data_IF_744947933096
#
_entry.id   IF_744947933096
#
_cell.length_a   1.000
_cell.length_b   1.000
_cell.length_c   1.000
_cell.angle_alpha   90.00
_cell.angle_beta   90.00
_cell.angle_gamma   90.00
#
_symmetry.space_group_name_H-M   'P 1'
#
loop_
_entity.id
_entity.type
_entity.pdbx_description
1 polymer ?
#
# COMPACT_ATOMS: atom_id res chain seq x y z
N UNK A 1 25.76 38.04 -28.25
CA UNK A 1 26.97 37.25 -27.67
C UNK A 1 26.41 35.65 -27.35
N UNK A 2 27.11 35.24 -28.15
CA UNK A 2 26.79 33.36 -28.25
C UNK A 2 27.52 32.81 -27.56
N UNK A 3 26.90 31.58 -26.46
CA UNK A 3 27.37 31.15 -25.24
C UNK A 3 28.69 30.21 -25.57
N UNK A 4 29.29 29.89 -24.96
CA UNK A 4 30.93 29.18 -25.80
C UNK A 4 30.33 27.84 -25.49
N UNK A 5 30.22 27.19 -26.65
CA UNK A 5 29.66 25.98 -26.42
C UNK A 5 30.07 24.54 -25.92
N UNK A 6 31.78 24.88 -25.85
CA UNK A 6 32.59 23.90 -25.03
C UNK A 6 31.82 24.05 -23.37
N UNK A 7 31.70 25.14 -23.08
CA UNK A 7 31.18 25.56 -21.43
C UNK A 7 30.17 25.12 -21.42
N UNK A 8 28.98 25.61 -22.46
CA UNK A 8 27.60 24.93 -22.37
C UNK A 8 27.30 23.06 -22.99
N UNK A 9 28.65 22.62 -23.59
CA UNK A 9 28.28 21.40 -23.25
C UNK A 9 28.37 19.94 -22.07
N UNK A 10 29.70 21.35 -21.49
CA UNK A 10 29.98 20.84 -20.53
C UNK A 10 29.36 20.64 -18.88
N UNK A 11 28.22 22.14 -18.90
CA UNK A 11 27.01 22.32 -18.10
C UNK A 11 25.85 21.81 -18.46
N UNK A 12 25.90 21.14 -19.72
CA UNK A 12 24.64 20.26 -19.95
C UNK A 12 24.89 18.73 -19.56
N UNK A 13 26.40 18.34 -19.46
CA UNK A 13 26.96 16.47 -19.07
C UNK A 13 26.70 17.00 -17.60
N UNK A 14 26.88 17.87 -17.00
CA UNK A 14 26.40 18.33 -15.27
C UNK A 14 25.62 18.03 -15.09
N UNK A 15 24.71 18.85 -15.72
CA UNK A 15 23.25 18.85 -15.00
C UNK A 15 22.14 17.44 -15.61
N UNK A 16 22.68 16.83 -16.48
CA UNK A 16 21.89 15.47 -16.90
C UNK A 16 22.74 14.24 -15.51
N UNK A 17 24.42 14.33 -15.47
CA UNK A 17 24.30 13.58 -14.35
C UNK A 17 23.84 14.22 -12.82
N UNK A 18 23.74 15.40 -12.63
CA UNK A 18 23.07 15.88 -11.41
C UNK A 18 21.84 15.38 -11.56
N UNK A 19 20.95 15.72 -12.38
CA UNK A 19 19.37 14.66 -12.80
C UNK A 19 19.57 13.44 -12.25
N UNK A 20 20.36 12.88 -13.04
CA UNK A 20 20.30 11.13 -12.26
C UNK A 20 20.63 10.87 -11.10
N UNK A 21 21.97 11.74 -10.32
CA UNK A 21 22.34 11.29 -8.85
C UNK A 21 20.84 11.74 -8.30
N UNK A 22 20.47 12.79 -8.08
CA UNK A 22 19.10 13.37 -7.59
C UNK A 22 17.90 12.33 -7.48
N UNK A 23 17.59 11.56 -8.72
CA UNK A 23 16.62 10.56 -9.05
C UNK A 23 17.29 9.39 -8.05
N UNK A 24 18.30 8.75 -8.18
CA UNK A 24 18.65 8.15 -7.45
C UNK A 24 19.07 8.16 -5.76
N UNK A 25 19.13 9.33 -5.22
CA UNK A 25 19.12 9.59 -4.07
C UNK A 25 18.00 9.77 -3.43
N UNK A 26 16.67 10.53 -4.60
CA UNK A 26 15.56 9.80 -3.99
C UNK A 26 14.71 8.63 -3.82
N UNK A 27 15.30 7.50 -4.71
CA UNK A 27 15.18 6.04 -4.60
C UNK A 27 15.58 5.47 -3.58
N UNK A 28 17.17 5.71 -3.23
CA UNK A 28 17.70 5.48 -2.05
C UNK A 28 17.03 5.54 -0.83
N UNK A 29 16.86 7.31 -0.57
CA UNK A 29 15.97 7.75 0.48
C UNK A 29 14.63 6.92 0.50
N UNK A 30 13.67 6.70 -0.24
CA UNK A 30 12.57 6.02 -0.02
C UNK A 30 12.95 4.54 0.28
N UNK A 31 14.09 3.95 -0.17
CA UNK A 31 14.39 2.62 0.09
C UNK A 31 15.01 2.25 1.38
N UNK A 32 15.36 3.36 2.05
CA UNK A 32 16.26 3.33 3.23
C UNK A 32 14.81 4.08 4.65
N UNK A 33 14.09 4.51 4.13
CA UNK A 33 12.67 4.87 4.90
C UNK A 33 12.25 3.80 5.02
N UNK A 34 11.80 2.62 3.80
CA UNK A 34 11.15 1.30 4.06
C UNK A 34 11.76 0.22 4.79
N UNK A 35 13.79 -0.11 5.31
CA UNK A 35 14.24 -0.57 6.25
C UNK A 35 14.04 -0.28 6.97
N UNK A 36 13.87 1.31 7.77
CA UNK A 36 13.53 1.18 9.17
C UNK A 36 12.47 1.23 9.62
N UNK A 37 11.44 1.57 8.79
CA UNK A 37 9.84 0.80 8.91
C UNK A 37 10.14 -0.51 9.79
N UNK A 38 10.39 -1.41 8.56
CA UNK A 38 10.55 -3.11 8.82
C UNK A 38 11.39 -3.23 9.94
N UNK A 39 12.30 -2.46 10.32
CA UNK A 39 13.25 -2.50 12.04
C UNK A 39 12.14 -2.61 12.73
N UNK A 40 11.29 -1.50 13.23
CA UNK A 40 10.33 -0.66 14.22
C UNK A 40 9.43 -1.63 13.76
N UNK A 41 8.76 -2.01 13.04
CA UNK A 41 7.91 -3.53 12.66
C UNK A 41 7.98 -4.51 13.12
N UNK A 42 9.52 -5.23 12.65
CA UNK A 42 9.99 -6.58 13.98
C UNK A 42 10.32 -6.29 15.12
N UNK A 43 9.78 -5.11 16.07
CA UNK A 43 9.69 -4.88 17.33
C UNK A 43 10.64 -4.28 17.95
N UNK A 44 11.60 -3.61 16.69
CA UNK A 44 12.60 -2.93 17.04
C UNK A 44 12.27 -1.60 18.20
N UNK A 45 12.64 -1.32 19.22
CA UNK A 45 12.13 0.49 19.84
C UNK A 45 12.97 1.45 18.88
N UNK A 46 12.34 3.12 18.43
CA UNK A 46 12.80 4.19 18.15
C UNK A 46 14.31 4.46 18.53
N UNK A 47 14.84 4.18 19.51
CA UNK A 47 15.88 4.14 19.99
C UNK A 47 17.19 2.94 20.02
N UNK A 48 16.63 2.14 19.95
CA UNK A 48 17.65 0.39 19.10
C UNK A 48 17.78 1.04 17.88
N UNK A 49 16.60 0.85 17.27
CA UNK A 49 16.90 1.70 15.41
C UNK A 49 17.76 2.86 15.74
N UNK A 50 17.69 4.19 16.18
CA UNK A 50 18.61 4.85 15.98
C UNK A 50 20.03 4.80 16.91
N UNK A 51 20.48 3.81 17.48
CA UNK A 51 21.55 3.70 17.98
C UNK A 51 22.36 2.76 17.37
N UNK A 52 21.13 1.74 16.22
CA UNK A 52 22.06 1.04 15.13
C UNK A 52 22.28 1.89 14.02
N UNK A 53 21.55 2.69 13.72
CA UNK A 53 21.49 3.47 12.32
C UNK A 53 22.42 4.83 12.42
N UNK A 54 22.92 4.61 13.98
CA UNK A 54 23.90 6.39 13.84
C UNK A 54 23.20 7.42 13.83
N UNK A 55 21.85 7.35 14.11
CA UNK A 55 20.99 8.79 13.65
C UNK A 55 20.17 8.94 14.89
N UNK A 56 19.70 10.23 14.97
CA UNK A 56 18.64 10.79 16.29
C UNK A 56 17.40 9.76 16.31
N UNK A 57 16.87 9.52 17.44
CA UNK A 57 15.27 9.15 18.00
C UNK A 57 14.42 9.52 17.47
N UNK A 58 14.88 11.20 17.10
CA UNK A 58 13.64 12.22 16.45
C UNK A 58 13.44 12.04 15.13
N UNK A 59 14.97 11.58 14.44
CA UNK A 59 14.72 11.13 13.36
C UNK A 59 14.16 9.74 12.60
N UNK A 60 14.24 8.89 13.17
CA UNK A 60 13.83 7.69 13.18
C UNK A 60 12.02 7.82 13.20
N UNK A 61 11.78 8.96 14.35
CA UNK A 61 10.36 9.07 14.38
C UNK A 61 9.92 9.90 13.61
N UNK A 62 10.42 10.58 12.77
CA UNK A 62 9.92 11.63 11.33
C UNK A 62 9.93 10.50 10.38
N UNK A 63 10.92 9.64 10.41
CA UNK A 63 10.61 8.97 8.70
C UNK A 63 9.27 7.60 9.09
N UNK A 64 9.54 7.18 10.32
CA UNK A 64 8.24 6.54 10.93
C UNK A 64 6.80 7.35 10.76
N UNK A 65 6.46 8.32 11.13
CA UNK A 65 5.82 9.15 11.22
C UNK A 65 5.21 10.22 9.14
N UNK A 66 6.28 10.22 8.75
CA UNK A 66 6.22 10.84 7.46
C UNK A 66 5.16 10.21 6.31
N UNK A 67 5.17 9.21 6.56
CA UNK A 67 4.97 8.17 5.48
C UNK A 67 3.30 8.20 5.76
N UNK A 68 2.13 9.49 6.19
CA UNK A 68 1.02 9.27 6.20
C UNK A 68 0.43 8.74 7.81
N UNK A 69 0.60 8.90 8.92
CA UNK A 69 0.40 8.95 10.01
C UNK A 69 -0.47 7.62 10.66
N UNK A 70 -1.63 6.92 10.96
CA UNK A 70 -1.94 6.08 11.79
C UNK A 70 -2.57 4.94 10.66
N UNK A 71 -2.07 4.56 9.51
CA UNK A 71 -2.71 3.97 8.29
C UNK A 71 -1.36 2.77 8.36
N UNK A 72 -0.09 3.03 8.99
CA UNK A 72 0.83 1.65 9.22
C UNK A 72 0.89 0.91 10.25
N UNK A 73 0.47 1.87 11.33
CA UNK A 73 -0.03 1.02 12.61
C UNK A 73 -1.54 0.29 12.95
N UNK A 74 -2.25 0.45 11.47
CA UNK A 74 -3.55 -0.05 11.34
C UNK A 74 -3.08 -1.78 10.59
N UNK A 75 -2.16 -1.26 9.02
CA UNK A 75 -2.10 -2.63 8.46
C UNK A 75 -0.93 -3.23 9.19
N UNK A 76 -0.46 -2.93 10.21
CA UNK A 76 0.37 -4.21 11.37
C UNK A 76 -0.51 -5.03 12.45
N UNK A 77 -1.31 -3.91 13.09
CA UNK A 77 -2.45 -4.51 14.30
C UNK A 77 -2.79 -5.61 13.29
N UNK A 78 -2.94 -6.03 11.99
CA UNK A 78 -3.60 -6.70 11.22
C UNK A 78 -2.89 -8.21 10.92
N UNK A 79 -2.02 -8.69 11.26
CA UNK A 79 -0.57 -9.64 11.42
C UNK A 79 -1.63 -10.86 12.29
N UNK A 80 -2.21 -10.19 13.31
CA UNK A 80 -2.79 -11.45 14.55
C UNK A 80 -4.26 -11.48 14.16
N UNK A 81 -4.81 -12.14 13.28
CA UNK A 81 -6.09 -12.96 12.74
C UNK A 81 -6.76 -13.40 13.95
N UNK A 82 -7.33 -12.69 14.58
CA UNK A 82 -8.34 -13.08 16.02
C UNK A 82 -9.14 -14.71 15.42
N UNK A 83 -8.96 -15.61 16.10
CA UNK A 83 -9.29 -16.91 15.94
C UNK A 83 -11.07 -17.31 15.74
N UNK A 84 -11.51 -15.98 15.88
CA UNK A 84 -12.96 -15.85 15.87
C UNK A 84 -13.20 -15.33 14.65
N UNK A 85 -12.08 -14.22 14.33
CA UNK A 85 -12.73 -13.34 12.98
C UNK A 85 -13.01 -14.39 12.01
N UNK A 86 -14.22 -13.49 11.07
CA UNK A 86 -14.39 -13.84 9.44
C UNK A 86 -14.59 -13.19 8.39
N UNK A 87 -14.19 -13.50 7.61
CA UNK A 87 -14.46 -12.91 6.39
C UNK A 87 -15.58 -12.00 6.33
N UNK A 88 -15.17 -10.74 6.45
CA UNK A 88 -15.84 -9.17 5.66
C UNK A 88 -17.40 -9.41 5.00
N UNK A 89 -16.81 -10.44 4.02
CA UNK A 89 -17.31 -10.50 2.69
C UNK A 89 -18.07 -11.22 2.27
N UNK A 90 -17.58 -12.72 2.92
CA UNK A 90 -17.96 -13.79 2.79
C UNK A 90 -19.06 -14.71 4.38
N UNK A 91 -18.62 -14.19 5.39
CA UNK A 91 -18.58 -14.62 6.88
C UNK A 91 -18.18 -15.85 6.98
N UNK A 92 -17.03 -16.60 6.11
CA UNK A 92 -16.33 -17.45 6.43
C UNK A 92 -14.77 -17.51 7.54
N UNK A 93 -14.61 -18.08 8.65
CA UNK A 93 -13.60 -18.37 9.03
C UNK A 93 -12.51 -18.80 8.88
N UNK A 94 -11.28 -18.28 9.71
CA UNK A 94 -9.86 -18.72 9.08
C UNK A 94 -9.72 -19.86 8.71
N UNK A 95 -10.83 -21.06 9.49
CA UNK A 95 -10.56 -22.74 9.17
C UNK A 95 -11.29 -23.00 7.82
N UNK A 96 -12.06 -22.30 7.50
CA UNK A 96 -12.49 -22.80 5.99
C UNK A 96 -12.26 -21.67 4.55
N UNK A 97 -11.19 -21.35 4.82
CA UNK A 97 -10.49 -20.28 3.86
C UNK A 97 -8.74 -20.50 3.89
N UNK A 98 -7.82 -20.44 2.97
CA UNK A 98 -6.91 -20.75 2.62
C UNK A 98 -5.65 -19.81 3.84
N UNK A 99 -6.18 -18.46 3.34
CA UNK A 99 -5.55 -17.34 3.89
C UNK A 99 -6.58 -16.44 4.41
N UNK A 100 -7.12 -15.63 5.20
CA UNK A 100 -7.59 -14.71 5.68
C UNK A 100 -6.90 -13.09 6.02
N UNK A 101 -7.00 -12.51 5.21
CA UNK A 101 -5.98 -10.65 5.78
C UNK A 101 -7.41 -9.91 6.26
N UNK A 102 -6.69 -9.55 7.64
CA UNK A 102 -6.65 -8.10 8.37
C UNK A 102 -6.80 -7.21 7.45
N UNK A 103 -7.60 -6.31 7.92
CA UNK A 103 -7.21 -4.76 7.12
C UNK A 103 -8.42 -3.82 8.51
N UNK A 104 -7.96 -2.86 8.83
CA UNK A 104 -8.26 -2.11 10.22
C UNK A 104 -9.50 -2.29 10.69
N UNK A 105 -10.98 -2.54 10.12
CA UNK A 105 -12.05 -2.88 10.61
C UNK A 105 -12.69 -4.29 9.78
N UNK A 106 -12.28 -4.64 9.05
CA UNK A 106 -12.42 -5.85 7.61
C UNK A 106 -11.44 -6.91 7.59
N UNK A 107 -12.11 -7.85 7.36
CA UNK A 107 -11.16 -9.28 6.93
C UNK A 107 -11.63 -9.69 5.73
N UNK A 108 -10.81 -9.74 4.80
CA UNK A 108 -10.72 -10.62 3.17
C UNK A 108 -10.45 -11.63 3.21
N UNK A 109 -10.86 -12.78 2.66
CA UNK A 109 -10.07 -14.16 2.29
C UNK A 109 -9.80 -14.44 1.15
N UNK A 110 -8.91 -15.18 0.41
CA UNK A 110 -8.34 -15.77 -0.67
C UNK A 110 -9.58 -15.85 -1.63
N UNK A 111 -10.25 -16.12 -1.67
CA UNK A 111 -11.97 -16.41 -1.95
C UNK A 111 -12.46 -15.17 -2.58
N UNK A 112 -12.38 -14.13 -2.00
CA UNK A 112 -13.39 -13.23 -2.08
C UNK A 112 -11.89 -11.84 -2.38
N UNK A 113 -11.06 -11.90 -2.50
CA UNK A 113 -10.21 -11.68 -3.09
C UNK A 113 -9.89 -11.99 -4.77
N UNK A 114 -10.31 -13.35 -5.14
CA UNK A 114 -10.16 -14.20 -6.19
C UNK A 114 -11.38 -13.11 -7.19
N UNK A 115 -12.39 -13.45 -6.57
CA UNK A 115 -14.10 -12.90 -7.52
C UNK A 115 -14.50 -11.32 -7.10
N UNK A 116 -13.12 -11.02 -6.27
CA UNK A 116 -12.87 -9.53 -6.60
C UNK A 116 -12.56 -9.09 -7.93
N UNK A 117 -11.25 -9.53 -8.23
CA UNK A 117 -10.31 -9.29 -9.66
C UNK A 117 -11.78 -9.98 -10.84
N UNK A 118 -11.83 -10.75 -10.21
CA UNK A 118 -12.75 -11.36 -11.76
C UNK A 118 -13.79 -10.24 -12.27
N UNK A 119 -14.61 -9.70 -11.35
CA UNK A 119 -15.07 -8.80 -11.62
C UNK A 119 -14.14 -7.52 -11.69
N UNK A 120 -13.38 -7.41 -11.81
CA UNK A 120 -12.61 -6.01 -12.35
C UNK A 120 -12.14 -6.42 -13.85
N UNK A 121 -12.12 -7.75 -14.17
CA UNK A 121 -11.49 -8.22 -15.67
C UNK A 121 -12.54 -8.26 -16.51
N UNK A 122 -13.82 -8.85 -15.84
CA UNK A 122 -14.33 -9.44 -16.80
C UNK A 122 -15.60 -8.00 -17.33
N UNK A 123 -14.72 -6.71 -17.39
CA UNK A 123 -14.70 -5.34 -18.16
C UNK A 123 -15.16 -5.65 -19.40
N UNK A 124 -15.31 -6.42 -20.45
CA UNK A 124 -16.16 -6.31 -21.78
C UNK A 124 -16.98 -7.27 -22.29
N UNK A 125 -17.98 -6.80 -22.87
CA UNK A 125 -19.21 -7.98 -23.56
C UNK A 125 -20.60 -8.34 -22.87
N UNK A 126 -20.71 -8.57 -21.30
CA UNK A 126 -21.84 -9.31 -20.87
C UNK A 126 -21.94 -8.20 -19.82
N UNK A 127 -22.76 -7.06 -19.62
CA UNK A 127 -23.67 -7.20 -18.30
C UNK A 127 -23.00 -6.21 -17.35
N UNK A 128 -23.43 -5.43 -16.47
CA UNK A 128 -22.87 -3.98 -15.44
C UNK A 128 -21.74 -5.46 -14.17
N UNK A 129 -20.32 -4.57 -14.46
CA UNK A 129 -19.77 -4.71 -13.70
C UNK A 129 -20.28 -4.21 -11.81
N UNK A 130 -20.54 -4.82 -10.61
CA UNK A 130 -21.34 -4.45 -9.60
C UNK A 130 -20.64 -3.43 -9.19
N UNK A 131 -20.35 -2.25 -9.86
CA UNK A 131 -20.24 -1.29 -9.36
C UNK A 131 -21.25 -1.01 -7.89
N UNK A 132 -20.97 -0.13 -6.94
CA UNK A 132 -21.61 0.17 -6.29
C UNK A 132 -22.41 1.12 -6.81
N UNK A 133 -23.82 1.13 -6.92
CA UNK A 133 -24.54 2.37 -7.12
C UNK A 133 -24.70 3.76 -6.59
N UNK A 134 -24.64 3.12 -5.15
CA UNK A 134 -24.13 4.08 -4.44
C UNK A 134 -22.95 5.30 -4.37
N UNK A 135 -23.30 6.68 -4.55
CA UNK A 135 -22.32 7.60 -4.76
C UNK A 135 -21.46 7.92 -3.13
N UNK A 136 -22.42 7.26 -2.46
CA UNK A 136 -22.00 7.69 -1.06
C UNK A 136 -20.98 6.25 -0.09
N UNK A 137 -20.87 5.11 -1.02
CA UNK A 137 -20.27 4.28 -1.04
C UNK A 137 -19.06 4.43 -0.47
N UNK A 138 -18.44 3.84 0.19
CA UNK A 138 -16.80 3.99 0.80
C UNK A 138 -16.00 2.30 0.53
N UNK A 139 -14.50 2.45 0.17
CA UNK A 139 -13.87 1.33 0.45
C UNK A 139 -14.05 0.66 2.07
N UNK A 140 -14.24 -0.41 1.93
CA UNK A 140 -14.02 -1.52 3.66
C UNK A 140 -13.00 -1.34 4.21
N UNK A 141 -11.74 -1.25 3.37
CA UNK A 141 -10.30 -1.29 3.66
C UNK A 141 -9.50 0.36 3.79
N UNK A 142 -9.89 1.03 2.97
CA UNK A 142 -9.69 2.95 2.87
C UNK A 142 -10.23 3.56 3.80
N UNK A 143 -11.44 3.37 2.97
CA UNK A 143 -12.67 4.36 3.95
C UNK A 143 -12.95 5.69 2.85
N UNK A 144 -12.41 5.89 1.83
CA UNK A 144 -12.08 6.76 0.76
C UNK A 144 -13.63 6.33 -0.03
N UNK A 145 -14.03 7.23 -0.30
CA UNK A 145 -15.34 7.26 -1.40
C UNK A 145 -15.47 7.16 -2.67
N UNK A 146 -16.29 6.43 -3.28
CA UNK A 146 -16.39 6.37 -4.86
C UNK A 146 -15.98 7.85 -5.62
N UNK A 147 -15.18 7.24 -6.48
CA UNK A 147 -15.29 8.91 -7.61
C UNK A 147 -14.66 7.82 -9.14
N UNK A 148 -15.42 8.34 -10.26
CA UNK A 148 -14.95 8.40 -11.55
C UNK A 148 -13.40 7.91 -11.63
N UNK A 149 -12.50 7.66 -10.98
CA UNK A 149 -11.53 7.10 -10.95
C UNK A 149 -11.15 6.09 -10.42
N UNK A 150 -11.56 6.04 -9.06
CA UNK A 150 -11.92 4.89 -8.07
C UNK A 150 -13.14 4.56 -7.92
N UNK A 151 -12.98 3.73 -8.98
CA UNK A 151 -14.75 2.48 -8.91
C UNK A 151 -14.29 1.59 -7.71
N UNK A 152 -15.65 1.38 -7.28
CA UNK A 152 -15.57 0.24 -6.20
C UNK A 152 -16.31 -1.36 -6.38
N UNK A 153 -15.86 -2.08 -6.29
CA UNK A 153 -16.27 -3.59 -6.54
C UNK A 153 -17.23 -3.96 -5.48
N UNK A 154 -18.89 -3.69 -5.44
CA UNK A 154 -19.45 -3.96 -4.60
C UNK A 154 -19.35 -5.30 -4.47
N UNK A 155 -19.79 -6.24 -3.36
CA UNK A 155 -19.56 -7.28 -2.76
C UNK A 155 -21.10 -7.89 -1.76
N UNK A 156 -21.56 -8.68 -1.70
CA UNK A 156 -22.65 -8.64 -0.67
C UNK A 156 -22.70 -8.06 0.34
N UNK A 157 -21.58 -7.91 1.00
CA UNK A 157 -21.87 -7.11 2.42
C UNK A 157 -20.85 -5.97 2.92
N UNK A 158 -19.95 -5.31 1.31
CA UNK A 158 -18.69 -4.18 1.74
C UNK A 158 -18.19 -4.26 0.19
N UNK A 159 -17.56 -2.53 0.30
CA UNK A 159 -17.44 -2.34 -0.97
C UNK A 159 -15.49 -2.75 -1.12
N UNK A 160 -15.16 -3.27 -1.67
CA UNK A 160 -13.29 -2.81 -1.82
C UNK A 160 -13.07 -2.16 -3.53
N UNK A 161 -12.20 -1.17 -3.13
CA UNK A 161 -11.56 -0.55 -4.40
C UNK A 161 -10.08 -1.32 -5.54
N UNK A 162 -9.78 -1.50 -6.60
CA UNK A 162 -9.07 -1.41 -6.92
C UNK A 162 -7.65 -1.78 -6.57
N UNK A 163 -7.41 -0.53 -5.82
CA UNK A 163 -6.08 -0.06 -5.49
C UNK A 163 -5.86 -1.24 -4.33
N UNK A 164 -6.71 -1.44 -2.85
CA UNK A 164 -7.13 -2.19 -2.00
C UNK A 164 -6.95 -3.51 -2.32
N UNK A 165 -7.65 -3.62 -3.33
CA UNK A 165 -7.59 -5.60 -3.95
C UNK A 165 -6.45 -5.61 -4.55
N UNK A 166 -5.53 -5.19 -5.22
CA UNK A 166 -3.99 -5.37 -5.50
C UNK A 166 -3.31 -5.44 -4.29
N UNK A 167 -3.14 -4.50 -3.29
CA UNK A 167 -2.50 -4.83 -2.00
C UNK A 167 -3.16 -5.88 -1.48
N UNK A 168 -4.50 -6.55 -1.41
CA UNK A 168 -4.31 -8.14 -0.96
C UNK A 168 -3.61 -8.86 -2.01
N UNK A 169 -3.94 -8.67 -3.09
CA UNK A 169 -3.47 -9.96 -3.84
C UNK A 169 -1.83 -9.75 -3.29
N UNK A 170 -1.13 -8.69 -3.53
CA UNK A 170 0.24 -8.69 -3.32
C UNK A 170 0.71 -9.22 -2.12
N UNK A 171 -0.26 -9.31 -1.05
CA UNK A 171 -0.13 -10.12 0.62
C UNK A 171 -0.45 -11.03 0.25
N UNK A 172 -1.27 -12.19 -0.61
CA UNK A 172 -1.44 -13.59 -0.63
C UNK A 172 -0.69 -13.78 -1.58
N UNK A 173 0.22 -13.23 -2.52
CA UNK A 173 1.39 -13.82 -3.31
C UNK A 173 2.60 -13.98 -2.57
N UNK A 174 2.65 -13.31 -1.34
CA UNK A 174 4.14 -13.44 -0.61
C UNK A 174 5.10 -11.90 -1.12
N UNK A 175 4.52 -11.21 -1.93
CA UNK A 175 5.40 -10.33 -2.26
C UNK A 175 5.33 -9.02 -1.84
N UNK A 176 4.64 -8.56 -0.71
CA UNK A 176 4.86 -7.23 0.24
C UNK A 176 5.33 -7.91 1.21
N UNK A 177 6.35 -9.08 1.19
CA UNK A 177 7.31 -9.60 2.41
C UNK A 177 8.31 -8.65 2.47
#
# INVERSE_FOLDING_TARGET
>A
MTLDEQLLKKAQREAARFAELERDAHLARADYHTAVRRLHLAGGSLREIAEALGVSHQRVQQIVNDAGGSWWRRAWRTRIVKRDAVCTYCGRPPGEVAKLIAGPNVYICDACVARAEQTLTAGTDRGPVVLSKSLTARCAFCHRRKSAERPLIAQPSANICGECLRLCREILDGRAA
#
